data_IF_302751052543
#
_entry.id   IF_302751052543
#
_cell.length_a   1.000
_cell.length_b   1.000
_cell.length_c   1.000
_cell.angle_alpha   90.00
_cell.angle_beta   90.00
_cell.angle_gamma   90.00
#
_symmetry.space_group_name_H-M   'P 1'
#
loop_
_entity.id
_entity.type
_entity.pdbx_description
1 polymer ?
#
# COMPACT_ATOMS: atom_id res chain seq x y z
N UNK A 1 22.09 0.04 -33.36
CA UNK A 1 21.48 0.58 -32.31
C UNK A 1 20.85 -0.60 -31.79
N UNK A 2 20.80 -1.40 -30.27
CA UNK A 2 19.71 -2.21 -29.97
C UNK A 2 19.06 -0.99 -29.18
N UNK A 3 17.82 -0.81 -29.75
CA UNK A 3 16.77 -0.18 -28.80
C UNK A 3 17.14 -0.20 -27.17
N UNK A 4 16.91 -0.10 -26.06
CA UNK A 4 16.82 -0.20 -24.56
C UNK A 4 15.39 -0.34 -24.37
N UNK A 5 14.88 -1.21 -24.35
CA UNK A 5 13.38 -1.88 -23.79
C UNK A 5 13.40 -1.07 -22.58
N UNK A 6 13.38 0.22 -22.47
CA UNK A 6 12.99 0.96 -21.20
C UNK A 6 11.29 0.94 -21.03
N UNK A 7 11.20 0.27 -19.45
CA UNK A 7 9.64 0.68 -18.80
C UNK A 7 9.22 1.75 -19.16
N UNK A 8 9.88 2.60 -18.90
CA UNK A 8 9.45 4.35 -18.82
C UNK A 8 9.13 4.86 -20.26
N UNK A 9 9.22 4.44 -21.14
CA UNK A 9 9.01 4.78 -22.67
C UNK A 9 7.88 5.04 -23.24
N UNK A 10 6.89 3.96 -22.55
CA UNK A 10 5.57 4.22 -23.54
C UNK A 10 4.07 4.82 -21.81
N UNK A 11 3.30 4.99 -22.62
CA UNK A 11 2.22 5.27 -21.64
C UNK A 11 2.07 6.81 -21.65
N UNK A 12 1.47 7.41 -20.60
CA UNK A 12 0.70 8.54 -20.74
C UNK A 12 1.15 9.72 -19.15
N UNK A 13 0.51 10.37 -19.61
CA UNK A 13 1.18 11.82 -17.77
C UNK A 13 0.05 12.38 -18.32
N UNK A 14 -0.89 12.66 -16.57
CA UNK A 14 -1.92 13.31 -16.69
C UNK A 14 -1.06 14.32 -15.20
N UNK A 15 -2.12 15.45 -15.23
CA UNK A 15 -1.71 16.28 -14.02
C UNK A 15 -3.60 16.68 -13.12
N UNK A 16 -3.13 16.91 -12.14
CA UNK A 16 -4.52 17.31 -11.40
C UNK A 16 -3.70 17.98 -10.51
N UNK A 17 -4.37 19.40 -9.99
CA UNK A 17 -3.47 20.63 -9.59
C UNK A 17 -3.05 20.04 -7.66
N UNK A 18 -3.03 19.41 -7.10
CA UNK A 18 -3.32 18.91 -6.09
C UNK A 18 -2.53 17.80 -5.55
N UNK A 19 -1.60 17.54 -4.47
CA UNK A 19 -0.75 16.59 -3.91
C UNK A 19 -2.27 15.05 -3.81
N UNK A 20 -1.36 14.41 -4.45
CA UNK A 20 -2.32 12.79 -4.48
C UNK A 20 -1.93 12.15 -3.21
N UNK A 21 -2.81 11.56 -2.85
CA UNK A 21 -2.84 11.03 -1.60
C UNK A 21 -2.99 9.38 -1.95
N UNK A 22 -3.82 8.78 -2.76
CA UNK A 22 -3.74 7.90 -3.21
C UNK A 22 -4.46 7.54 -4.46
N UNK A 23 -4.03 6.49 -5.13
CA UNK A 23 -4.69 6.05 -6.10
C UNK A 23 -4.39 4.60 -6.68
N UNK A 24 -5.39 3.91 -7.32
CA UNK A 24 -5.37 2.16 -7.69
C UNK A 24 -5.95 2.55 -9.25
N UNK A 25 -5.89 1.04 -9.29
CA UNK A 25 -6.53 0.56 -10.38
C UNK A 25 -8.09 0.05 -10.62
N UNK A 26 -9.00 0.04 -11.10
CA UNK A 26 -10.64 0.28 -11.10
C UNK A 26 -11.13 -0.25 -12.42
N UNK A 27 -12.41 -1.00 -12.21
CA UNK A 27 -12.85 -1.68 -13.83
C UNK A 27 -12.45 -2.72 -13.98
N UNK A 28 -11.82 -3.39 -13.39
CA UNK A 28 -10.99 -4.56 -14.53
C UNK A 28 -9.73 -4.13 -14.82
N UNK A 29 -8.75 -3.17 -14.11
CA UNK A 29 -8.04 -2.34 -14.52
C UNK A 29 -7.99 -1.68 -15.79
N UNK A 30 -9.79 -0.92 -16.09
CA UNK A 30 -9.61 -0.48 -17.33
C UNK A 30 -9.63 1.15 -17.06
N UNK A 31 -10.17 1.78 -15.60
CA UNK A 31 -10.21 3.04 -15.28
C UNK A 31 -9.00 3.15 -13.86
N UNK A 32 -8.32 4.19 -13.82
CA UNK A 32 -7.57 4.78 -12.31
C UNK A 32 -8.56 5.46 -11.69
N UNK A 33 -8.63 5.39 -10.70
CA UNK A 33 -9.28 6.09 -9.57
C UNK A 33 -7.83 6.68 -8.53
N UNK A 34 -8.04 7.97 -8.32
CA UNK A 34 -6.85 8.77 -7.61
C UNK A 34 -7.71 10.01 -7.23
N UNK A 35 -7.26 10.11 -5.95
CA UNK A 35 -7.91 10.92 -4.97
C UNK A 35 -6.43 12.38 -4.69
N UNK A 36 -6.85 13.54 -4.53
CA UNK A 36 -6.13 14.61 -3.55
C UNK A 36 -6.47 15.00 -2.17
N UNK A 37 -5.58 15.23 -1.80
CA UNK A 37 -6.07 16.09 -0.38
C UNK A 37 -6.68 16.89 -0.22
N UNK A 38 -6.98 17.27 -0.57
CA UNK A 38 -8.28 19.06 -1.11
C UNK A 38 -9.56 17.94 -1.14
N UNK A 39 -9.95 16.48 -1.13
CA UNK A 39 -11.01 15.78 -1.09
C UNK A 39 -11.49 15.74 -2.86
N UNK A 40 -10.94 16.03 -4.16
CA UNK A 40 -11.13 15.89 -5.03
C UNK A 40 -10.71 14.33 -5.46
N UNK A 41 -11.61 13.32 -6.56
CA UNK A 41 -11.79 12.06 -7.07
C UNK A 41 -11.73 12.43 -8.39
N UNK A 42 -10.78 11.48 -9.37
CA UNK A 42 -10.56 11.62 -10.40
C UNK A 42 -10.59 9.99 -10.82
N UNK A 43 -11.43 9.97 -12.04
CA UNK A 43 -11.48 8.98 -12.83
C UNK A 43 -10.22 8.94 -14.02
N UNK A 44 -9.95 8.27 -14.18
CA UNK A 44 -8.74 8.13 -15.64
C UNK A 44 -8.94 7.12 -16.29
N UNK A 45 -9.62 6.93 -17.52
CA UNK A 45 -9.16 6.09 -18.76
C UNK A 45 -7.94 5.64 -18.62
N UNK A 46 -7.30 3.80 -18.45
CA UNK A 46 -6.26 3.43 -18.01
C UNK A 46 -5.30 3.70 -19.52
N UNK A 47 -5.93 3.18 -20.09
CA UNK A 47 -4.75 3.00 -21.58
C UNK A 47 -4.33 4.78 -22.37
N UNK A 48 -5.45 6.00 -22.15
CA UNK A 48 -5.11 6.87 -22.92
C UNK A 48 -5.04 8.00 -21.60
N UNK A 49 -5.32 8.12 -20.14
CA UNK A 49 -5.30 9.00 -19.57
C UNK A 49 -5.77 10.05 -19.05
N UNK A 50 -7.22 9.68 -20.58
CA UNK A 50 -7.93 10.83 -20.42
C UNK A 50 -8.68 10.47 -19.12
N UNK A 51 -9.29 12.20 -18.75
CA UNK A 51 -10.52 12.42 -17.62
C UNK A 51 -11.08 11.71 -18.18
N UNK A 52 -12.34 11.03 -17.29
CA UNK A 52 -13.53 10.47 -17.50
C UNK A 52 -14.40 10.86 -16.51
N UNK A 53 -14.08 11.21 -15.40
CA UNK A 53 -14.89 12.25 -14.52
C UNK A 53 -14.29 12.23 -13.03
N UNK A 54 -14.86 13.35 -12.32
CA UNK A 54 -14.39 14.36 -11.19
C UNK A 54 -15.21 14.68 -9.93
N UNK A 55 -15.13 14.31 -9.02
CA UNK A 55 -15.80 14.62 -7.80
C UNK A 55 -15.12 15.60 -7.10
N UNK A 56 -16.28 16.83 -6.56
CA UNK A 56 -15.25 17.42 -5.52
C UNK A 56 -15.96 17.69 -4.24
N UNK A 57 -14.81 18.23 -3.68
CA UNK A 57 -15.21 18.49 -2.33
C UNK A 57 -15.28 17.54 -1.27
N UNK A 58 -15.07 16.40 -1.51
CA UNK A 58 -15.45 15.27 -0.95
C UNK A 58 -15.04 15.16 0.68
N UNK A 59 -15.19 14.71 1.59
CA UNK A 59 -15.29 14.63 3.09
C UNK A 59 -14.97 16.40 3.51
N UNK A 60 -15.74 16.87 3.09
CA UNK A 60 -15.39 18.53 3.08
C UNK A 60 -14.55 19.36 3.02
N UNK A 61 -13.59 18.52 2.08
CA UNK A 61 -12.48 19.33 1.35
C UNK A 61 -11.01 18.70 2.16
N UNK A 62 -11.53 17.27 2.75
CA UNK A 62 -10.10 16.48 4.09
C UNK A 62 -10.22 15.31 3.41
N UNK A 63 -9.60 14.77 2.66
CA UNK A 63 -9.80 13.29 2.26
C UNK A 63 -8.43 12.98 2.54
N UNK A 64 -8.26 11.75 3.29
CA UNK A 64 -7.46 11.19 4.04
C UNK A 64 -6.68 9.70 3.57
N UNK A 65 -7.66 8.97 2.65
CA UNK A 65 -7.19 7.40 1.97
C UNK A 65 -8.61 7.61 1.33
N UNK A 66 -8.19 6.30 0.01
CA UNK A 66 -9.15 5.70 -1.25
C UNK A 66 -8.46 4.20 -0.94
N UNK A 67 -9.37 3.47 -1.30
CA UNK A 67 -9.29 2.16 -1.32
C UNK A 67 -10.14 1.29 -2.38
N UNK A 68 -9.89 1.32 -3.65
CA UNK A 68 -10.42 0.74 -4.23
C UNK A 68 -10.82 -1.01 -4.04
N UNK A 69 -11.72 -1.67 -4.28
CA UNK A 69 -12.52 -2.69 -4.05
C UNK A 69 -11.66 -3.81 -4.71
N UNK A 70 -11.07 -4.98 -4.50
CA UNK A 70 -10.55 -5.79 -5.00
C UNK A 70 -11.18 -6.30 -6.85
N UNK A 71 -12.52 -6.31 -6.77
CA UNK A 71 -13.09 -6.25 -7.71
C UNK A 71 -13.43 -5.68 -8.42
N UNK A 72 -12.85 -4.61 -8.36
CA UNK A 72 -12.89 -2.48 -8.96
C UNK A 72 -14.16 -2.13 -9.13
N UNK A 73 -14.78 -2.58 -8.95
CA UNK A 73 -16.36 -1.67 -9.28
C UNK A 73 -16.91 -0.51 -8.40
N UNK A 74 -16.18 -0.78 -7.58
CA UNK A 74 -16.63 0.57 -6.33
C UNK A 74 -15.01 0.65 -6.10
N UNK A 75 -15.08 1.95 -5.19
CA UNK A 75 -14.08 2.37 -4.37
C UNK A 75 -14.56 2.89 -3.05
N UNK A 76 -13.69 3.12 -1.97
CA UNK A 76 -14.19 3.69 -0.78
C UNK A 76 -13.26 4.70 -0.63
N UNK A 77 -13.47 5.60 0.18
CA UNK A 77 -13.11 7.31 0.19
C UNK A 77 -12.96 7.18 1.76
N UNK A 78 -12.07 8.52 2.92
CA UNK A 78 -12.61 8.53 4.09
C UNK A 78 -11.61 10.00 4.58
N UNK A 79 -11.63 10.81 5.94
CA UNK A 79 -11.53 12.23 5.98
C UNK A 79 -11.73 12.25 7.12
N UNK A 80 -11.59 13.60 7.46
CA UNK A 80 -11.67 14.18 8.66
C UNK A 80 -12.87 14.76 8.82
N UNK A 81 -13.94 14.07 8.60
CA UNK A 81 -15.23 14.62 8.59
C UNK A 81 -16.15 13.40 9.39
N UNK A 82 -15.13 12.31 9.91
CA UNK A 82 -15.32 10.56 10.28
C UNK A 82 -16.59 10.28 9.71
N UNK A 83 -16.32 9.99 8.67
CA UNK A 83 -16.98 9.19 7.43
C UNK A 83 -16.43 8.39 6.52
N UNK A 84 -16.66 7.01 5.87
CA UNK A 84 -16.47 6.60 5.22
C UNK A 84 -17.42 6.17 3.58
N UNK A 85 -17.37 6.85 2.63
CA UNK A 85 -18.06 7.01 1.51
C UNK A 85 -17.47 5.87 0.69
N UNK A 86 -18.72 5.27 0.25
CA UNK A 86 -18.85 4.22 -1.01
C UNK A 86 -19.32 4.57 -2.52
N UNK A 87 -18.41 4.38 -3.46
CA UNK A 87 -18.82 5.12 -4.40
C UNK A 87 -18.95 3.93 -5.84
N UNK A 88 -19.57 4.13 -6.78
CA UNK A 88 -19.64 3.26 -8.06
C UNK A 88 -18.21 3.95 -8.63
N UNK A 89 -17.50 3.20 -9.02
CA UNK A 89 -15.96 3.48 -9.99
C UNK A 89 -16.58 3.73 -11.30
N UNK A 90 -17.34 3.37 -11.71
CA UNK A 90 -17.66 3.99 -13.08
C UNK A 90 -18.51 5.05 -13.23
N UNK A 91 -18.89 6.03 -12.74
CA UNK A 91 -19.45 7.35 -13.06
C UNK A 91 -18.79 7.98 -11.88
N UNK A 92 -18.46 7.30 -10.16
CA UNK A 92 -18.52 8.52 -9.38
C UNK A 92 -19.53 8.44 -8.13
N UNK A 93 -20.87 7.72 -8.54
CA UNK A 93 -22.19 7.94 -7.91
C UNK A 93 -21.41 7.30 -6.55
N UNK A 94 -22.72 8.35 -5.69
CA UNK A 94 -22.40 7.68 -3.84
C UNK A 94 -23.24 6.29 -4.07
N UNK A 95 -23.27 5.71 -3.10
CA UNK A 95 -23.48 4.13 -3.01
C UNK A 95 -24.05 4.46 -1.45
N UNK A 96 -23.12 4.87 -0.96
CA UNK A 96 -23.33 4.69 0.52
C UNK A 96 -22.40 5.39 1.52
N UNK A 97 -22.54 6.31 2.41
CA UNK A 97 -22.18 6.86 3.45
C UNK A 97 -22.37 7.03 4.73
N UNK A 98 -21.09 6.19 5.65
CA UNK A 98 -21.43 5.88 6.91
C UNK A 98 -20.76 6.59 7.92
N UNK A 99 -21.51 7.45 9.07
CA UNK A 99 -20.64 8.01 10.13
C UNK A 99 -19.61 7.08 11.49
N UNK A 100 -18.64 7.06 11.47
CA UNK A 100 -18.03 6.26 12.03
C UNK A 100 -17.66 7.05 13.04
N UNK A 101 -17.89 7.96 13.50
CA UNK A 101 -17.38 8.70 14.73
C UNK A 101 -17.27 10.35 14.03
N UNK A 102 -16.79 11.25 15.36
CA UNK A 102 -16.34 12.53 14.94
C UNK A 102 -14.90 12.92 15.01
N UNK A 103 -14.49 11.77 15.12
CA UNK A 103 -12.98 11.82 14.83
C UNK A 103 -12.65 11.78 13.15
N UNK A 104 -11.16 11.68 12.81
CA UNK A 104 -10.58 11.45 11.38
C UNK A 104 -10.60 9.74 11.67
N UNK A 105 -10.91 9.65 10.29
CA UNK A 105 -11.15 7.99 9.63
C UNK A 105 -9.62 8.38 8.64
N UNK A 106 -8.73 7.52 9.04
CA UNK A 106 -7.28 7.78 9.16
C UNK A 106 -6.55 6.72 7.96
N UNK A 107 -7.49 5.71 8.21
CA UNK A 107 -6.88 4.27 7.23
C UNK A 107 -8.33 3.60 6.71
N UNK A 108 -8.39 2.75 5.43
CA UNK A 108 -9.29 2.26 5.11
C UNK A 108 -8.98 1.30 4.06
N UNK A 109 -9.25 0.01 4.42
CA UNK A 109 -8.72 -1.24 3.68
C UNK A 109 -9.82 -2.41 3.66
N UNK A 110 -9.98 -2.88 2.18
CA UNK A 110 -10.85 -3.80 1.57
C UNK A 110 -10.07 -5.61 2.39
N UNK A 111 -10.68 -6.19 2.69
CA UNK A 111 -10.51 -7.90 2.10
C UNK A 111 -10.14 -8.23 0.92
N UNK A 112 -9.20 -9.11 0.81
CA UNK A 112 -9.25 -9.47 -0.46
C UNK A 112 -9.96 -10.34 -1.45
N UNK A 113 -11.20 -10.63 -1.07
CA UNK A 113 -12.84 -10.98 -1.56
C UNK A 113 -13.31 -9.85 -1.75
N UNK A 114 -12.87 -8.85 -1.16
CA UNK A 114 -14.27 -7.56 -1.44
C UNK A 114 -15.36 -6.95 -0.74
N UNK A 115 -15.57 -7.99 0.11
CA UNK A 115 -16.66 -8.44 0.72
C UNK A 115 -16.49 -7.44 2.34
N UNK A 116 -15.36 -7.18 2.96
CA UNK A 116 -15.60 -6.34 4.39
C UNK A 116 -14.32 -5.05 3.95
N UNK A 117 -14.70 -3.76 4.43
CA UNK A 117 -13.89 -2.76 4.41
C UNK A 117 -13.89 -2.24 5.89
N UNK A 118 -12.43 -2.62 6.52
CA UNK A 118 -12.21 -1.91 7.90
C UNK A 118 -11.96 -0.47 7.81
N UNK A 119 -11.74 0.11 8.65
CA UNK A 119 -11.91 2.14 8.95
C UNK A 119 -11.50 2.12 10.20
N UNK A 120 -10.05 2.79 10.44
CA UNK A 120 -9.77 3.08 11.92
C UNK A 120 -9.95 4.65 11.82
N UNK A 121 -10.98 4.71 12.87
CA UNK A 121 -11.35 6.46 13.48
C UNK A 121 -10.62 6.33 15.37
N UNK A 122 -9.38 7.25 15.64
CA UNK A 122 -9.04 7.74 16.42
C UNK A 122 -8.88 6.04 17.33
N UNK A 123 -9.02 5.51 18.50
CA UNK A 123 -9.17 4.38 19.26
C UNK A 123 -9.95 2.92 18.75
N UNK A 124 -10.39 3.68 17.59
CA UNK A 124 -11.51 2.53 17.42
C UNK A 124 -11.01 1.59 15.83
N UNK A 125 -11.55 0.58 15.85
CA UNK A 125 -11.89 0.45 13.90
C UNK A 125 -13.45 -0.47 13.97
N UNK A 126 -13.77 -0.31 12.58
CA UNK A 126 -15.13 -0.30 12.42
C UNK A 126 -14.55 -1.24 11.18
N UNK A 127 -15.92 -2.49 10.79
CA UNK A 127 -15.54 -2.79 9.78
C UNK A 127 -17.48 -2.75 9.06
N UNK A 128 -17.41 -2.51 7.95
CA UNK A 128 -18.71 -2.44 7.14
C UNK A 128 -18.62 -3.45 6.26
N UNK A 129 -20.11 -4.12 5.44
CA UNK A 129 -19.93 -4.30 4.22
C UNK A 129 -19.89 -3.53 3.09
N UNK A 130 -19.97 -4.28 1.73
CA UNK A 130 -19.69 -3.67 0.65
C UNK A 130 -21.16 -2.68 0.21
N UNK A 131 -22.15 -2.90 0.91
CA UNK A 131 -23.09 -2.17 0.70
C UNK A 131 -22.89 -1.06 1.81
N UNK A 132 -22.59 -0.95 3.08
CA UNK A 132 -21.92 0.29 3.89
C UNK A 132 -22.66 -0.37 5.58
N UNK A 133 -23.07 -1.69 5.30
CA UNK A 133 -23.94 -1.97 7.03
C UNK A 133 -22.62 -2.38 7.76
N UNK A 134 -22.59 -1.15 8.93
CA UNK A 134 -21.92 -1.82 9.64
C UNK A 134 -21.54 -3.16 10.78
N UNK A 135 -20.79 -4.08 10.63
CA UNK A 135 -20.79 -5.72 10.78
C UNK A 135 -20.17 -5.99 12.41
N UNK A 136 -18.69 -4.87 12.64
CA UNK A 136 -18.21 -5.17 14.08
C UNK A 136 -17.37 -3.78 13.84
N UNK A 137 -17.25 -3.83 15.15
CA UNK A 137 -16.61 -2.35 15.86
C UNK A 137 -15.76 -3.07 16.81
N UNK A 138 -14.45 -2.52 17.42
CA UNK A 138 -12.94 -2.85 17.98
C UNK A 138 -14.24 -2.37 19.59
N UNK A 139 -13.23 -2.79 20.59
CA UNK A 139 -13.15 -2.08 22.01
C UNK A 139 -12.20 -1.39 21.81
N UNK A 140 -12.54 -0.15 22.92
CA UNK A 140 -12.04 0.88 22.86
C UNK A 140 -9.87 0.62 23.13
N UNK A 141 -9.29 0.83 21.89
CA UNK A 141 -7.74 0.57 22.11
C UNK A 141 -7.32 1.67 22.87
N UNK A 142 -5.95 1.09 23.49
CA UNK A 142 -5.15 1.99 24.56
C UNK A 142 -4.68 3.15 23.61
N UNK A 143 -4.62 3.30 22.80
CA UNK A 143 -4.04 4.33 22.13
C UNK A 143 -4.45 4.11 20.65
N UNK A 144 -4.48 5.88 19.82
CA UNK A 144 -4.64 5.96 18.74
C UNK A 144 -4.40 4.92 17.31
N UNK A 145 -5.34 3.90 16.87
CA UNK A 145 -4.68 3.00 15.59
C UNK A 145 -3.44 3.81 14.39
N UNK A 146 -2.92 3.80 14.52
CA UNK A 146 -1.90 4.08 13.38
C UNK A 146 -1.49 3.32 12.13
N UNK A 147 -1.94 1.95 11.31
CA UNK A 147 -2.19 0.86 10.74
C UNK A 147 -3.12 -0.05 11.09
N UNK A 148 -4.02 -0.66 9.79
CA UNK A 148 -4.78 -1.66 9.60
C UNK A 148 -3.79 -2.50 8.85
N UNK A 149 -4.41 -4.17 8.90
CA UNK A 149 -4.02 -4.90 7.78
C UNK A 149 -5.25 -6.34 7.88
N UNK A 150 -5.40 -6.48 6.60
CA UNK A 150 -6.25 -7.62 6.66
C UNK A 150 -5.29 -8.95 6.11
N UNK A 151 -5.02 -9.70 7.40
CA UNK A 151 -4.62 -11.45 7.07
C UNK A 151 -5.48 -12.08 6.67
N UNK A 152 -6.36 -11.82 6.31
CA UNK A 152 -7.28 -12.69 5.52
C UNK A 152 -8.43 -12.47 5.03
N UNK A 153 -10.17 -13.43 4.88
CA UNK A 153 -10.94 -12.39 4.52
C UNK A 153 -12.08 -12.51 6.42
N UNK A 154 -11.82 -12.61 7.69
CA UNK A 154 -11.80 -12.67 8.44
C UNK A 154 -11.12 -11.72 9.81
N UNK A 155 -10.04 -12.01 9.48
CA UNK A 155 -8.76 -11.92 10.56
C UNK A 155 -8.50 -10.31 10.32
N UNK A 156 -8.63 -9.20 11.04
CA UNK A 156 -7.99 -7.94 10.88
C UNK A 156 -6.86 -7.62 12.15
N UNK A 157 -5.70 -7.34 11.85
CA UNK A 157 -4.37 -7.17 12.24
C UNK A 157 -4.59 -4.84 12.25
N UNK A 158 -4.57 -5.15 13.85
CA UNK A 158 -4.53 -4.01 14.25
C UNK A 158 -3.09 -3.18 14.74
N UNK A 159 -2.48 -2.14 14.35
CA UNK A 159 -1.49 -1.48 14.87
C UNK A 159 -1.72 -0.64 15.65
N UNK A 160 -1.32 -0.34 17.03
CA UNK A 160 -1.40 1.05 17.99
C UNK A 160 -0.43 1.16 18.32
N UNK A 161 0.15 2.19 19.70
CA UNK A 161 0.82 2.42 20.84
C UNK A 161 1.33 1.23 21.08
N UNK A 162 2.33 0.09 21.59
CA UNK A 162 3.06 -0.79 22.25
C UNK A 162 2.12 -2.23 21.75
N UNK A 163 1.76 -1.95 20.77
CA UNK A 163 0.81 -3.81 20.27
C UNK A 163 0.37 -3.67 18.55
N UNK A 164 0.60 -4.87 18.54
CA UNK A 164 -0.45 -5.10 17.60
C UNK A 164 -1.67 -6.40 17.86
N UNK A 165 -2.57 -6.13 17.56
CA UNK A 165 -3.89 -6.96 18.41
C UNK A 165 -4.10 -7.35 16.81
N UNK A 166 -4.81 -8.99 16.77
CA UNK A 166 -5.43 -9.26 15.50
C UNK A 166 -6.53 -9.83 16.14
N UNK A 167 -7.94 -9.46 15.58
CA UNK A 167 -9.22 -10.12 15.82
C UNK A 167 -9.63 -10.73 14.52
N UNK A 168 -10.26 -11.80 15.07
CA UNK A 168 -11.11 -12.56 14.06
C UNK A 168 -12.69 -12.05 14.27
N UNK A 169 -13.50 -10.84 13.19
CA UNK A 169 -14.35 -9.92 13.00
C UNK A 169 -15.41 -11.07 12.93
N UNK A 170 -15.42 -11.67 12.66
CA UNK A 170 -16.65 -12.93 12.47
C UNK A 170 -17.54 -13.18 13.50
N UNK A 171 -16.19 -13.82 14.42
CA UNK A 171 -16.81 -14.70 16.00
C UNK A 171 -16.30 -13.63 16.81
N UNK A 172 -15.79 -12.16 16.69
CA UNK A 172 -15.37 -11.15 17.84
C UNK A 172 -14.34 -11.19 18.49
N UNK A 173 -13.69 -11.98 18.44
CA UNK A 173 -12.20 -12.35 18.84
C UNK A 173 -11.19 -12.27 18.73
N UNK A 174 -10.60 -11.50 19.70
CA UNK A 174 -9.26 -11.50 19.73
C UNK A 174 -7.90 -12.85 19.76
N UNK A 175 -7.54 -13.11 18.43
CA UNK A 175 -7.19 -13.96 18.03
C UNK A 175 -5.80 -14.53 18.56
N UNK A 176 -4.51 -13.03 18.44
CA UNK A 176 -3.31 -13.19 19.02
C UNK A 176 -2.84 -11.51 19.47
N UNK A 177 -2.13 -11.31 20.25
CA UNK A 177 -1.79 -9.68 20.28
C UNK A 177 -0.19 -9.93 20.84
N UNK A 178 0.67 -9.06 20.12
CA UNK A 178 1.74 -8.94 19.70
C UNK A 178 2.16 -7.63 21.35
N UNK A 179 3.14 -7.67 21.57
CA UNK A 179 3.87 -6.59 22.43
C UNK A 179 4.77 -6.08 22.03
N UNK A 180 5.22 -4.74 22.39
CA UNK A 180 6.62 -3.99 21.61
C UNK A 180 6.55 -2.58 22.12
N UNK A 181 7.68 -2.43 23.01
CA UNK A 181 7.91 -1.36 23.65
C UNK A 181 8.10 -0.07 22.68
N UNK A 182 7.02 0.39 22.44
CA UNK A 182 7.26 1.87 20.86
C UNK A 182 6.25 2.45 20.42
N UNK A 183 6.36 2.95 19.50
CA UNK A 183 5.23 3.66 18.73
C UNK A 183 5.65 3.12 17.05
N UNK A 184 4.53 2.30 16.61
CA UNK A 184 4.30 1.35 15.26
C UNK A 184 3.94 2.78 14.57
N UNK A 185 4.26 2.62 13.31
CA UNK A 185 3.79 3.66 12.39
C UNK A 185 3.59 2.82 11.07
N UNK A 186 3.97 1.51 10.71
CA UNK A 186 3.55 0.64 9.43
C UNK A 186 2.81 -0.41 10.07
N UNK A 187 2.48 -1.52 9.05
CA UNK A 187 2.19 -2.95 9.43
C UNK A 187 2.00 -3.47 8.33
N UNK A 188 2.73 -4.42 8.33
CA UNK A 188 2.34 -5.58 7.05
C UNK A 188 2.56 -7.19 7.44
N UNK A 189 1.59 -7.92 6.67
CA UNK A 189 1.46 -8.92 7.06
C UNK A 189 2.00 -9.99 6.01
N UNK A 190 2.95 -11.20 6.12
CA UNK A 190 3.14 -11.89 4.93
C UNK A 190 1.92 -12.65 3.99
N UNK A 191 1.77 -12.98 2.56
CA UNK A 191 0.64 -13.00 2.18
C UNK A 191 0.12 -14.31 2.85
N UNK A 192 0.90 -15.43 3.72
CA UNK A 192 0.45 -16.34 4.71
C UNK A 192 -0.19 -15.95 5.83
N UNK A 193 0.31 -14.88 6.08
CA UNK A 193 -0.50 -14.25 7.41
C UNK A 193 0.69 -14.84 8.79
N UNK A 194 2.02 -15.54 8.30
CA UNK A 194 2.66 -16.49 9.51
C UNK A 194 3.38 -14.95 10.22
N UNK A 195 3.55 -14.02 9.51
CA UNK A 195 4.89 -13.10 9.98
C UNK A 195 4.11 -11.30 9.76
N UNK A 196 3.89 -11.30 10.76
CA UNK A 196 3.73 -10.05 10.87
C UNK A 196 4.72 -8.53 11.32
N UNK A 197 4.61 -7.55 10.95
CA UNK A 197 5.97 -6.87 10.97
C UNK A 197 5.65 -5.28 11.21
N UNK A 198 6.29 -4.60 11.41
CA UNK A 198 5.85 -2.70 11.93
C UNK A 198 7.06 -2.10 12.11
N UNK A 199 7.07 -1.01 10.94
CA UNK A 199 8.19 -0.18 11.36
C UNK A 199 8.21 0.94 12.42
N UNK A 200 8.83 1.08 13.37
CA UNK A 200 8.47 1.76 14.61
C UNK A 200 9.15 3.26 13.92
N UNK A 201 9.07 4.09 15.47
CA UNK A 201 9.43 5.71 15.30
C UNK A 201 11.18 5.55 16.12
N UNK A 202 11.56 4.51 16.75
CA UNK A 202 12.75 4.40 16.99
C UNK A 202 13.88 4.28 15.95
N UNK A 203 13.23 4.04 15.06
CA UNK A 203 13.86 3.20 13.28
C UNK A 203 14.41 2.52 13.42
N UNK A 204 13.61 1.98 14.05
CA UNK A 204 13.83 -0.22 13.45
C UNK A 204 12.49 -0.45 12.76
N UNK A 205 12.69 -2.08 12.24
CA UNK A 205 11.26 -2.66 11.99
C UNK A 205 11.11 -3.77 13.00
N UNK A 206 10.09 -4.34 13.20
CA UNK A 206 10.07 -5.17 14.61
C UNK A 206 8.84 -6.15 13.94
N UNK A 207 9.45 -7.44 13.95
CA UNK A 207 8.41 -8.51 13.21
C UNK A 207 7.78 -9.46 14.92
N UNK A 208 7.05 -10.37 13.99
CA UNK A 208 6.72 -11.47 14.88
C UNK A 208 6.45 -12.75 14.25
N UNK A 209 6.46 -13.76 14.61
CA UNK A 209 6.37 -14.83 13.80
C UNK A 209 4.65 -15.36 14.53
N UNK A 210 4.06 -15.38 14.30
CA UNK A 210 2.40 -16.43 14.69
C UNK A 210 2.61 -17.63 14.83
N UNK A 211 3.02 -18.18 14.76
CA UNK A 211 3.25 -19.95 14.89
C UNK A 211 4.26 -19.93 16.16
N UNK A 212 4.65 -19.54 16.56
CA UNK A 212 5.18 -19.58 18.04
C UNK A 212 5.47 -18.16 18.67
N UNK A 213 4.71 -17.37 18.65
CA UNK A 213 5.01 -15.76 19.13
C UNK A 213 6.50 -15.07 19.28
N UNK A 214 7.43 -15.99 18.74
CA UNK A 214 8.99 -15.31 18.47
C UNK A 214 8.55 -14.49 17.91
N UNK A 215 9.71 -13.12 18.38
CA UNK A 215 9.97 -11.62 18.04
C UNK A 215 11.09 -11.54 17.74
N UNK A 216 11.43 -10.65 16.54
CA UNK A 216 12.94 -9.81 16.30
C UNK A 216 13.01 -8.87 15.65
N UNK A 217 14.13 -7.99 16.21
CA UNK A 217 13.69 -6.56 15.52
C UNK A 217 15.18 -6.19 14.30
N UNK A 218 15.05 -5.70 13.56
CA UNK A 218 15.73 -5.10 12.52
C UNK A 218 16.14 -3.39 12.60
N UNK A 219 17.33 -3.42 13.17
CA UNK A 219 18.14 -1.86 13.45
C UNK A 219 19.02 -1.63 12.76
N UNK A 220 19.37 -0.45 12.10
CA UNK A 220 20.23 0.38 11.73
C UNK A 220 19.70 1.06 10.56
N UNK A 221 18.24 1.46 10.63
CA UNK A 221 18.00 2.08 9.57
C UNK A 221 18.22 3.61 10.37
N UNK A 222 18.80 4.46 9.48
CA UNK A 222 19.05 6.38 9.55
C UNK A 222 17.89 6.96 9.53
N UNK A 223 16.80 6.56 9.43
CA UNK A 223 15.26 7.55 9.86
C UNK A 223 14.13 5.97 9.49
N UNK A 224 13.02 6.52 9.89
CA UNK A 224 11.74 5.56 10.39
C UNK A 224 11.20 4.81 9.21
N UNK A 225 11.24 3.66 9.03
CA UNK A 225 10.74 2.79 8.13
C UNK A 225 8.87 2.82 8.11
N UNK A 226 8.99 4.12 7.33
CA UNK A 226 6.90 3.92 7.65
C UNK A 226 6.55 3.09 6.39
N UNK A 227 7.18 2.73 5.38
CA UNK A 227 6.89 2.14 3.51
C UNK A 227 7.71 1.00 4.21
N UNK A 228 7.05 -0.10 4.13
CA UNK A 228 7.11 -1.80 4.66
C UNK A 228 6.07 -2.47 3.91
N UNK A 229 7.05 -3.65 2.73
CA UNK A 229 6.22 -4.40 2.14
C UNK A 229 6.56 -5.89 1.81
N UNK A 230 5.76 -6.71 1.82
CA UNK A 230 6.13 -8.05 1.72
C UNK A 230 5.65 -8.28 0.18
N UNK A 231 6.27 -9.31 -0.38
CA UNK A 231 6.69 -9.65 -2.16
C UNK A 231 5.43 -11.03 -1.83
N UNK A 232 4.67 -11.14 -2.90
CA UNK A 232 3.89 -12.21 -2.95
C UNK A 232 3.85 -13.17 -2.60
N UNK A 233 5.36 -13.96 -2.37
CA UNK A 233 5.30 -15.07 -2.24
C UNK A 233 6.14 -15.23 -0.24
N UNK A 234 5.84 -14.09 -0.01
CA UNK A 234 6.40 -13.52 1.79
C UNK A 234 7.58 -14.27 2.21
N UNK A 235 8.72 -14.17 1.04
CA UNK A 235 10.20 -14.44 0.97
C UNK A 235 10.33 -13.39 1.47
N UNK A 236 10.47 -12.12 0.91
CA UNK A 236 11.17 -10.48 0.74
C UNK A 236 10.51 -9.73 1.55
N UNK A 237 10.27 -8.67 2.66
CA UNK A 237 10.32 -7.43 2.76
C UNK A 237 11.47 -6.56 2.86
N UNK A 238 10.97 -5.65 2.17
CA UNK A 238 11.10 -4.32 1.60
C UNK A 238 10.89 -3.52 2.14
N UNK A 239 11.78 -2.54 2.54
CA UNK A 239 11.60 -1.40 3.65
C UNK A 239 12.00 -0.14 3.63
N UNK A 240 11.87 0.83 3.71
CA UNK A 240 11.85 2.19 3.49
C UNK A 240 12.86 2.64 4.64
N UNK A 241 13.02 4.05 4.94
CA UNK A 241 13.35 4.43 6.57
C UNK A 241 15.10 5.39 5.71
N UNK A 242 15.33 4.64 4.54
CA UNK A 242 16.80 5.59 4.22
C UNK A 242 16.48 5.85 2.58
N UNK A 243 17.35 6.21 1.93
CA UNK A 243 17.80 5.93 0.66
C UNK A 243 17.88 4.64 0.29
N UNK A 244 18.43 4.04 0.46
CA UNK A 244 18.42 2.63 0.25
C UNK A 244 17.48 1.84 0.39
N UNK A 245 16.76 1.56 -0.67
CA UNK A 245 15.71 0.12 -0.12
C UNK A 245 16.53 -1.33 0.47
N UNK A 246 16.12 -1.61 1.46
CA UNK A 246 16.51 -2.53 2.67
C UNK A 246 15.30 -3.71 2.37
N UNK A 247 16.20 -4.38 2.09
CA UNK A 247 15.63 -6.14 1.55
C UNK A 247 15.72 -7.41 2.84
N UNK A 248 14.87 -7.93 3.74
CA UNK A 248 14.82 -8.95 4.38
C UNK A 248 14.37 -10.07 3.77
N UNK A 249 15.16 -10.94 4.25
CA UNK A 249 15.30 -12.40 3.16
C UNK A 249 14.36 -13.24 4.41
N UNK A 250 13.17 -13.84 4.47
CA UNK A 250 12.59 -14.92 5.63
C UNK A 250 12.67 -16.05 5.04
N UNK A 251 13.03 -16.31 3.98
CA UNK A 251 13.43 -17.90 3.36
C UNK A 251 14.19 -18.95 4.40
N UNK A 252 13.81 -19.99 4.65
CA UNK A 252 14.75 -20.82 5.53
C UNK A 252 13.74 -20.34 7.55
N UNK A 253 15.29 -20.11 7.72
CA UNK A 253 14.95 -19.76 9.30
C UNK A 253 15.03 -17.95 9.45
N UNK A 254 14.56 -17.88 8.23
CA UNK A 254 14.29 -15.82 8.35
C UNK A 254 15.54 -15.23 8.51
N UNK A 255 15.22 -13.38 8.76
CA UNK A 255 16.43 -13.03 8.41
C UNK A 255 17.51 -12.99 10.01
N UNK A 256 16.96 -13.57 11.03
CA UNK A 256 17.87 -13.34 12.05
C UNK A 256 19.10 -13.73 11.86
N UNK A 257 19.90 -13.19 12.12
CA UNK A 257 21.57 -12.98 12.53
C UNK A 257 22.21 -13.14 10.73
N UNK A 258 21.15 -12.47 9.87
CA UNK A 258 21.77 -12.66 8.22
C UNK A 258 22.01 -11.00 7.81
N UNK A 259 22.74 -10.71 6.65
CA UNK A 259 22.35 -9.52 6.47
C UNK A 259 21.60 -9.29 5.35
N UNK A 260 21.06 -8.46 5.37
CA UNK A 260 20.29 -7.87 4.62
C UNK A 260 20.45 -7.26 2.78
N UNK A 261 19.67 -7.49 1.82
CA UNK A 261 19.79 -6.94 0.62
C UNK A 261 19.50 -5.47 1.21
N UNK A 262 20.66 -4.68 -0.30
CA UNK A 262 20.18 -3.17 -0.23
C UNK A 262 20.71 -2.67 -1.40
N UNK A 263 19.15 -2.08 -2.10
CA UNK A 263 19.47 -1.45 -3.39
C UNK A 263 19.58 -0.18 -3.00
N UNK A 264 21.18 0.54 -3.71
CA UNK A 264 21.38 1.84 -3.69
C UNK A 264 21.21 1.91 -5.23
N UNK A 265 20.49 3.40 -5.14
CA UNK A 265 20.03 4.36 -6.52
C UNK A 265 19.40 5.79 -5.89
N UNK A 266 18.72 5.73 -5.01
CA UNK A 266 18.34 7.08 -4.49
C UNK A 266 19.05 8.18 -3.61
N UNK A 267 18.82 9.32 -3.97
CA UNK A 267 19.69 10.23 -3.35
C UNK A 267 18.95 10.75 -1.45
N UNK A 268 17.38 10.69 -1.53
CA UNK A 268 16.78 11.23 -0.47
C UNK A 268 15.68 9.40 -0.25
N UNK A 269 15.28 10.21 0.85
CA UNK A 269 14.74 8.60 1.97
C UNK A 269 13.78 8.54 0.84
N UNK A 270 12.98 6.90 0.51
CA UNK A 270 12.27 6.15 -0.06
C UNK A 270 10.50 6.97 0.41
N UNK A 271 9.82 7.16 -0.46
CA UNK A 271 8.62 7.79 0.18
C UNK A 271 7.47 6.32 -0.17
N UNK A 272 8.14 5.81 -1.18
CA UNK A 272 7.19 4.60 -1.37
C UNK A 272 7.78 3.52 -1.70
N UNK A 273 7.40 2.12 -1.70
CA UNK A 273 7.65 0.91 -2.21
C UNK A 273 6.07 -0.05 -2.83
N UNK A 274 6.27 -0.70 -3.68
CA UNK A 274 5.50 -1.42 -4.61
C UNK A 274 5.84 -2.99 -4.91
N UNK A 275 5.91 -4.17 -4.42
CA UNK A 275 6.18 -5.25 -5.08
C UNK A 275 5.36 -5.84 -6.38
N UNK A 276 5.71 -6.23 -7.59
CA UNK A 276 4.47 -6.89 -8.44
C UNK A 276 4.04 -8.19 -7.86
N UNK A 277 3.01 -8.54 -8.96
CA UNK A 277 1.68 -9.11 -7.99
C UNK A 277 2.49 -10.77 -8.71
N UNK A 278 3.36 -10.69 -9.50
CA UNK A 278 3.51 -12.19 -9.98
C UNK A 278 4.87 -12.63 -10.30
N UNK A 279 5.89 -11.51 -9.73
CA UNK A 279 6.86 -11.49 -10.20
C UNK A 279 7.81 -11.03 -9.04
N UNK A 280 8.95 -11.40 -8.80
CA UNK A 280 10.04 -10.86 -8.08
C UNK A 280 10.38 -8.88 -8.24
N UNK A 281 9.99 -8.55 -8.98
CA UNK A 281 10.45 -6.58 -9.18
C UNK A 281 9.33 -6.22 -8.32
N UNK A 282 10.40 -5.13 -7.78
CA UNK A 282 10.31 -4.49 -6.54
C UNK A 282 9.97 -3.03 -7.33
N UNK A 283 9.16 -1.96 -7.51
CA UNK A 283 9.02 -0.41 -7.69
C UNK A 283 9.65 0.48 -6.58
N UNK A 284 10.37 0.74 -6.71
CA UNK A 284 10.81 2.25 -5.17
C UNK A 284 10.78 3.31 -5.84
N UNK A 285 10.01 4.40 -4.66
CA UNK A 285 10.26 5.59 -5.10
C UNK A 285 10.76 6.80 -3.93
N UNK A 286 11.78 7.49 -4.27
CA UNK A 286 11.96 8.45 -3.18
C UNK A 286 11.98 10.11 -3.23
N UNK A 287 12.04 10.67 -1.97
CA UNK A 287 11.33 12.07 -2.01
C UNK A 287 12.08 13.02 -3.30
N UNK A 288 13.68 12.51 -3.48
CA UNK A 288 14.24 13.13 -5.02
C UNK A 288 13.70 13.17 -6.36
N UNK A 289 12.78 12.13 -6.15
CA UNK A 289 11.68 12.30 -7.30
C UNK A 289 12.17 11.02 -8.30
N UNK A 290 12.95 10.11 -8.02
CA UNK A 290 13.69 8.84 -8.46
C UNK A 290 12.62 7.85 -8.78
N UNK A 291 11.85 7.08 -9.02
CA UNK A 291 11.76 5.84 -9.40
C UNK A 291 12.57 4.80 -9.84
N UNK A 292 12.88 3.34 -9.56
CA UNK A 292 13.44 2.58 -9.59
C UNK A 292 12.47 1.01 -10.01
N UNK A 293 13.02 0.56 -10.63
CA UNK A 293 12.43 -0.97 -10.83
C UNK A 293 13.72 -1.96 -10.83
N UNK A 294 13.00 -2.72 -9.59
CA UNK A 294 14.53 -3.59 -9.89
C UNK A 294 14.04 -5.07 -9.77
N UNK A 295 15.09 -5.76 -10.25
CA UNK A 295 15.08 -7.34 -9.95
C UNK A 295 16.20 -7.80 -9.03
N UNK A 296 15.05 -8.73 -8.01
CA UNK A 296 15.90 -9.43 -6.82
C UNK A 296 16.21 -10.39 -6.89
N UNK A 297 17.45 -10.82 -6.74
CA UNK A 297 18.25 -12.04 -6.60
C UNK A 297 18.00 -12.87 -5.29
N UNK A 298 18.28 -14.23 -5.60
CA UNK A 298 18.09 -14.53 -4.09
C UNK A 298 18.18 -14.89 -2.96
N UNK A 299 19.50 -13.73 -2.56
CA UNK A 299 19.36 -12.90 -1.12
C UNK A 299 18.78 -11.90 -0.69
N UNK A 300 17.91 -10.91 -2.04
CA UNK A 300 17.55 -9.95 -1.86
C UNK A 300 18.24 -9.11 -2.46
N UNK A 301 19.48 -8.82 -2.69
CA UNK A 301 20.04 -8.05 -3.36
C UNK A 301 19.48 -7.85 -5.01
N UNK A 302 19.80 -6.67 -5.28
CA UNK A 302 19.51 -6.83 -6.90
C UNK A 302 20.12 -5.28 -7.49
N UNK A 303 20.04 -5.32 -8.91
CA UNK A 303 20.34 -4.21 -9.65
C UNK A 303 19.13 -3.50 -10.46
N UNK A 304 19.29 -1.93 -10.75
CA UNK A 304 17.88 -1.56 -11.32
C UNK A 304 17.73 -2.05 -12.64
N UNK A 305 16.78 -2.31 -12.97
CA UNK A 305 16.42 -2.83 -14.32
C UNK A 305 16.13 -1.93 -14.97
N UNK A 306 15.36 -0.34 -14.52
CA UNK A 306 15.15 0.98 -15.20
C UNK A 306 15.07 1.96 -13.49
N UNK A 307 15.12 2.99 -14.43
CA UNK A 307 14.42 4.01 -13.60
C UNK A 307 14.08 5.14 -14.38
N UNK A 308 13.60 6.17 -13.64
CA UNK A 308 12.75 7.77 -13.99
C UNK A 308 13.53 8.76 -13.14
N UNK A 309 13.55 9.80 -13.46
CA UNK A 309 13.11 10.79 -12.39
C UNK A 309 12.02 11.73 -12.81
N UNK A 310 10.85 11.66 -12.05
CA UNK A 310 9.44 12.68 -12.67
C UNK A 310 9.45 14.09 -12.22
N UNK A 311 10.77 14.67 -11.44
CA UNK A 311 11.08 16.19 -10.59
C UNK A 311 9.99 16.05 -9.95
N UNK A 312 9.10 15.44 -8.49
CA UNK A 312 8.25 15.19 -8.31
C UNK A 312 8.22 14.26 -7.26
N UNK A 313 8.06 14.43 -5.39
CA UNK A 313 7.77 12.89 -4.95
C UNK A 313 6.79 12.23 -4.94
N UNK A 314 7.18 10.95 -5.39
CA UNK A 314 6.17 9.57 -5.81
C UNK A 314 5.45 9.31 -4.09
N UNK A 315 4.09 9.42 -4.67
CA UNK A 315 3.36 9.19 -3.31
C UNK A 315 2.82 8.01 -3.19
N UNK A 316 2.43 7.34 -4.69
CA UNK A 316 1.81 6.02 -4.78
C UNK A 316 2.87 5.11 -5.76
N UNK A 317 2.88 4.15 -5.63
CA UNK A 317 3.37 3.10 -6.89
C UNK A 317 2.71 2.02 -6.74
N UNK A 318 1.27 1.54 -7.82
CA UNK A 318 0.95 0.61 -8.60
C UNK A 318 1.14 -0.14 -9.47
N UNK A 319 1.53 -1.50 -9.32
CA UNK A 319 1.43 -2.34 -10.28
C UNK A 319 -0.05 -2.91 -10.36
N UNK A 320 -0.31 -2.78 -12.22
CA UNK A 320 -1.34 -3.72 -12.68
C UNK A 320 -1.55 -4.57 -12.26
N UNK A 321 -2.87 -5.68 -12.22
CA UNK A 321 -2.73 -6.96 -11.57
C UNK A 321 -2.47 -7.98 -12.46
N UNK A 322 -1.98 -7.70 -13.56
CA UNK A 322 -1.31 -8.41 -14.70
C UNK A 322 0.43 -8.50 -14.65
N UNK A 323 0.86 -6.88 -14.14
CA UNK A 323 1.84 -6.68 -13.65
C UNK A 323 2.19 -6.20 -15.43
N UNK A 324 1.34 -6.02 -16.45
CA UNK A 324 1.80 -5.15 -17.72
C UNK A 324 1.84 -3.42 -17.84
N UNK A 325 1.33 -3.07 -16.97
CA UNK A 325 1.69 -1.83 -16.40
C UNK A 325 1.86 -0.98 -15.44
N UNK A 326 2.42 0.23 -14.79
CA UNK A 326 2.79 0.69 -13.83
C UNK A 326 2.18 1.70 -13.56
N UNK A 327 1.79 2.68 -12.45
CA UNK A 327 1.46 3.14 -11.74
C UNK A 327 2.32 4.29 -10.96
N UNK A 328 2.13 5.50 -11.15
CA UNK A 328 2.98 6.35 -9.75
C UNK A 328 1.50 8.15 -10.16
N UNK A 329 2.26 8.26 -8.71
CA UNK A 329 1.42 9.21 -8.96
C UNK A 329 2.26 10.05 -7.75
N UNK A 330 2.31 11.89 -7.65
CA UNK A 330 3.33 12.58 -6.93
C UNK A 330 2.71 13.50 -6.27
N UNK A 331 3.56 14.38 -5.25
CA UNK A 331 2.76 15.33 -4.40
C UNK A 331 2.70 16.25 -4.85
N UNK A 332 2.96 16.85 -6.48
CA UNK A 332 2.85 17.84 -7.04
C UNK A 332 1.54 17.59 -7.99
N UNK A 333 0.76 16.67 -7.91
CA UNK A 333 -0.37 16.12 -8.87
C UNK A 333 -0.53 15.44 -10.03
N UNK A 334 1.09 15.12 -10.17
CA UNK A 334 1.21 14.15 -11.48
C UNK A 334 0.92 12.52 -11.37
N UNK A 335 0.29 12.16 -12.39
CA UNK A 335 -0.03 10.97 -12.35
C UNK A 335 0.54 10.37 -13.91
N UNK A 336 1.27 9.33 -13.88
CA UNK A 336 1.92 8.82 -14.78
C UNK A 336 1.39 7.37 -14.95
N UNK A 337 1.24 6.82 -16.39
CA UNK A 337 1.23 5.56 -16.53
C UNK A 337 2.03 4.95 -17.32
N UNK A 338 2.90 3.85 -16.66
CA UNK A 338 3.69 3.12 -18.39
C UNK A 338 3.65 1.75 -18.40
N UNK A 339 3.24 1.35 -19.78
CA UNK A 339 3.14 0.39 -20.03
C UNK A 339 4.59 -0.69 -19.93
N UNK A 340 4.75 -1.63 -19.73
CA UNK A 340 5.64 -2.60 -18.92
C UNK A 340 5.76 -3.30 -20.13
N UNK A 341 6.57 -3.49 -21.29
CA UNK A 341 7.64 -4.67 -22.22
C UNK A 341 7.46 -5.71 -22.58
N UNK A 342 6.36 -6.26 -22.49
CA UNK A 342 6.37 -7.84 -22.64
C UNK A 342 7.65 -8.67 -23.69
N UNK A 343 8.49 -9.04 -22.96
CA UNK A 343 9.42 -10.18 -24.02
C UNK A 343 8.40 -11.17 -24.65
N UNK A 344 8.36 -11.14 -25.86
CA UNK A 344 7.45 -12.28 -27.16
C UNK A 344 6.28 -12.46 -26.16
N UNK A 345 4.91 -11.78 -26.06
CA UNK A 345 3.89 -11.76 -25.53
C UNK A 345 3.64 -12.03 -24.06
N UNK A 346 4.78 -12.71 -23.39
CA UNK A 346 4.49 -13.13 -22.38
C UNK A 346 5.50 -11.99 -21.62
N UNK A 347 3.88 -12.02 -20.47
CA UNK A 347 4.92 -10.85 -19.11
C UNK A 347 6.24 -11.07 -18.76
N UNK A 348 6.93 -10.23 -18.39
CA UNK A 348 8.27 -10.46 -17.04
C UNK A 348 7.91 -11.44 -16.66
N UNK A 349 6.95 -12.63 -16.62
CA UNK A 349 6.92 -14.11 -16.00
C UNK A 349 8.14 -15.17 -16.06
N UNK A 350 9.61 -15.09 -15.50
CA UNK A 350 10.65 -15.88 -15.92
C UNK A 350 9.95 -17.47 -15.92
N UNK A 351 10.24 -18.12 -17.10
CA UNK A 351 10.00 -19.72 -17.43
C UNK A 351 10.41 -20.47 -15.87
N UNK A 352 9.40 -21.30 -15.77
CA UNK A 352 9.84 -22.07 -14.29
C UNK A 352 11.09 -22.59 -14.89
#
# INVERSE_FOLDING_TARGET
MKRSNSIFQGGWYSEINEYVIACDWALENKNIIAADITGNIYSFDAKTGKLLYMQKDTHNKSLLDLAVNPNGSIYATCGQNGKVDINAASDGSLLSSNSLGNDWVDNIQWTNNGKLLAGSIGKFVHVIDSSGNQLWRSDELTSTVSAIYWSNNSELAIASYGQVIIYDVKINKVCQRFEWKGSLISLALSPNGEIVACGSQDNSVHFWRRTNGKDAEMTGYPGKPKDIVFDITGQYLATGGSPQVTVWNFKNKGPEGTIPGQLILHNEPISCLSFANSSSLLASGAKDGSIAIWKLDKNGDGEPIDKISINSTPTRLRWKKDDNAFLAASNSGKLFCWDIPSKNGEGFGFKK
#
